data_IF_478864219414
#
_entry.id   IF_478864219414
#
_cell.length_a   1.000
_cell.length_b   1.000
_cell.length_c   1.000
_cell.angle_alpha   90.00
_cell.angle_beta   90.00
_cell.angle_gamma   90.00
#
_symmetry.space_group_name_H-M   'P 1'
#
loop_
_entity.id
_entity.type
_entity.pdbx_description
1 polymer ?
#
# COMPACT_ATOMS: atom_id res chain seq x y z
N UNK A 1 8.57 26.60 42.19
CA UNK A 1 8.49 25.97 40.90
C UNK A 1 7.50 25.35 39.91
N UNK A 2 7.48 26.06 38.99
CA UNK A 2 6.46 26.07 37.80
C UNK A 2 6.94 24.66 36.86
N UNK A 3 5.76 23.76 37.06
CA UNK A 3 5.38 22.61 36.25
C UNK A 3 4.86 23.37 34.64
N UNK A 4 5.58 23.55 33.60
CA UNK A 4 5.55 24.65 32.20
C UNK A 4 4.95 23.09 31.60
N UNK A 5 4.09 22.58 31.91
CA UNK A 5 3.58 21.05 30.96
C UNK A 5 3.21 21.63 29.45
N UNK A 6 4.90 21.22 28.97
CA UNK A 6 4.30 21.54 27.13
C UNK A 6 3.50 20.60 26.41
N UNK A 7 2.31 21.39 26.33
CA UNK A 7 0.80 20.37 25.87
C UNK A 7 1.62 20.44 24.30
N UNK A 8 2.42 19.59 23.83
CA UNK A 8 2.53 19.81 22.14
C UNK A 8 0.66 19.28 21.73
N UNK A 9 0.29 20.12 21.37
CA UNK A 9 -1.21 20.27 20.50
C UNK A 9 -0.95 19.75 19.39
N UNK A 10 -0.43 18.49 18.77
CA UNK A 10 -0.18 18.31 17.31
C UNK A 10 -1.58 18.28 16.69
N UNK A 11 -1.85 19.60 16.52
CA UNK A 11 -2.84 20.01 15.68
C UNK A 11 -2.15 19.54 14.32
N UNK A 12 -2.03 18.23 13.91
CA UNK A 12 -1.86 17.64 11.91
C UNK A 12 -2.63 18.86 11.43
N UNK A 13 -2.38 19.89 11.21
CA UNK A 13 -3.23 20.42 9.95
C UNK A 13 -3.64 19.71 9.14
N UNK A 14 -4.78 19.13 8.83
CA UNK A 14 -5.36 18.35 7.37
C UNK A 14 -4.76 19.02 6.37
N UNK A 15 -3.56 18.85 5.91
CA UNK A 15 -3.04 19.49 4.75
C UNK A 15 -4.15 19.01 3.64
N UNK A 16 -4.63 19.96 2.99
CA UNK A 16 -5.70 20.04 2.02
C UNK A 16 -5.20 18.81 1.01
N UNK A 17 -6.29 17.38 0.94
CA UNK A 17 -5.72 16.47 0.09
C UNK A 17 -4.88 17.12 -1.28
N UNK A 18 -3.80 16.60 -1.96
CA UNK A 18 -3.71 16.72 -3.16
C UNK A 18 -4.61 16.48 -4.01
N UNK A 19 -4.85 17.73 -5.06
CA UNK A 19 -5.94 17.26 -6.26
C UNK A 19 -5.01 15.11 -6.89
N UNK A 20 -3.94 15.17 -7.09
CA UNK A 20 -3.25 14.11 -7.51
C UNK A 20 -3.67 13.07 -6.71
N UNK A 21 -3.38 13.01 -5.48
CA UNK A 21 -3.91 11.93 -4.39
C UNK A 21 -5.65 11.72 -4.35
N UNK A 22 -6.53 12.38 -4.69
CA UNK A 22 -7.46 13.18 -5.16
C UNK A 22 -8.12 11.58 -6.00
N UNK A 23 -7.25 12.17 -7.20
CA UNK A 23 -7.88 11.35 -8.36
C UNK A 23 -7.35 9.54 -8.05
N UNK A 24 -6.38 9.60 -7.53
CA UNK A 24 -5.32 8.01 -7.43
C UNK A 24 -6.66 7.63 -6.69
N UNK A 25 -6.85 8.03 -5.54
CA UNK A 25 -8.46 7.72 -4.30
C UNK A 25 -9.80 7.37 -5.46
N UNK A 26 -9.99 8.12 -6.73
CA UNK A 26 -11.29 7.98 -7.58
C UNK A 26 -11.13 6.70 -8.33
N UNK A 27 -9.84 6.56 -8.61
CA UNK A 27 -9.15 5.12 -9.30
C UNK A 27 -9.75 3.92 -8.64
N UNK A 28 -8.70 4.34 -7.42
CA UNK A 28 -9.01 2.90 -6.59
C UNK A 28 -10.48 2.51 -6.01
N UNK A 29 -11.46 3.75 -5.44
CA UNK A 29 -12.68 3.66 -5.19
C UNK A 29 -13.45 2.58 -6.46
N UNK A 30 -13.16 2.98 -7.71
CA UNK A 30 -13.58 2.07 -9.01
C UNK A 30 -12.92 0.87 -8.78
N UNK A 31 -11.69 0.60 -8.69
CA UNK A 31 -11.04 -0.88 -8.77
C UNK A 31 -12.10 -1.66 -7.64
N UNK A 32 -12.20 -0.79 -6.30
CA UNK A 32 -13.09 -1.37 -5.45
C UNK A 32 -14.21 -1.94 -5.87
N UNK A 33 -14.77 -1.39 -6.26
CA UNK A 33 -16.28 -1.06 -6.62
C UNK A 33 -16.37 -2.74 -7.84
N UNK A 34 -15.28 -2.56 -8.87
CA UNK A 34 -14.88 -3.81 -10.08
C UNK A 34 -14.87 -4.96 -9.39
N UNK A 35 -13.93 -4.84 -8.36
CA UNK A 35 -13.60 -5.78 -7.30
C UNK A 35 -14.54 -6.72 -7.00
N UNK A 36 -16.05 -5.62 -6.21
CA UNK A 36 -17.19 -6.15 -5.53
C UNK A 36 -18.17 -6.78 -6.93
N UNK A 37 -18.19 -6.21 -7.62
CA UNK A 37 -19.40 -6.31 -8.66
C UNK A 37 -18.65 -8.16 -9.13
N UNK A 38 -17.02 -8.48 -9.31
CA UNK A 38 -16.59 -9.49 -10.09
C UNK A 38 -17.06 -10.70 -9.25
N UNK A 39 -16.93 -10.56 -7.62
CA UNK A 39 -17.06 -11.50 -6.60
C UNK A 39 -18.51 -12.01 -6.49
N UNK A 40 -19.68 -10.21 -6.69
CA UNK A 40 -21.03 -10.86 -6.56
C UNK A 40 -21.52 -11.96 -8.01
N UNK A 41 -21.25 -11.69 -9.18
CA UNK A 41 -21.44 -12.24 -10.26
C UNK A 41 -20.61 -13.56 -10.67
N UNK A 42 -20.35 -13.92 -9.64
CA UNK A 42 -19.71 -15.10 -9.39
C UNK A 42 -20.58 -16.15 -8.19
N UNK A 43 -21.66 -15.31 -7.58
CA UNK A 43 -21.98 -15.52 -6.63
C UNK A 43 -21.76 -16.31 -5.31
N UNK A 44 -20.73 -15.46 -4.95
CA UNK A 44 -20.14 -15.00 -3.99
C UNK A 44 -20.55 -14.47 -2.55
N UNK A 45 -20.58 -14.97 -1.50
CA UNK A 45 -21.76 -14.41 -0.03
C UNK A 45 -20.61 -12.47 0.05
N UNK A 46 -21.29 -11.53 -0.28
CA UNK A 46 -20.05 -10.41 0.04
C UNK A 46 -19.63 -10.64 1.88
N UNK A 47 -20.39 -10.89 2.64
CA UNK A 47 -19.83 -11.05 3.93
C UNK A 47 -18.33 -12.12 3.86
N UNK A 48 -18.19 -12.58 3.16
CA UNK A 48 -17.17 -13.54 3.00
C UNK A 48 -16.15 -13.03 2.45
N UNK A 49 -16.20 -12.15 1.33
CA UNK A 49 -15.19 -10.99 0.54
C UNK A 49 -14.59 -9.96 0.96
N UNK A 50 -16.04 -9.29 1.49
CA UNK A 50 -15.52 -7.91 1.66
C UNK A 50 -14.51 -7.83 2.72
N UNK A 51 -14.39 -8.17 3.99
CA UNK A 51 -13.30 -8.33 4.83
C UNK A 51 -11.41 -8.43 4.17
N UNK A 52 -11.61 -8.72 3.33
CA UNK A 52 -10.23 -9.62 2.44
C UNK A 52 -9.83 -8.14 1.71
N UNK A 53 -11.16 -7.39 1.39
CA UNK A 53 -10.51 -6.73 0.21
C UNK A 53 -9.93 -5.45 0.97
N UNK A 54 -8.91 -4.56 0.11
CA UNK A 54 -8.08 -3.66 0.95
C UNK A 54 -9.09 -2.45 1.14
N UNK A 55 -8.37 -1.48 1.97
CA UNK A 55 -8.88 0.17 2.22
C UNK A 55 -8.86 0.95 1.34
N UNK A 56 -9.51 1.40 0.87
CA UNK A 56 -8.75 2.98 -0.18
C UNK A 56 -7.65 3.24 -0.28
N UNK A 57 -7.02 3.69 0.78
CA UNK A 57 -5.83 4.13 0.96
C UNK A 57 -4.79 2.73 0.58
N UNK A 58 -4.89 2.00 1.09
CA UNK A 58 -4.19 0.36 0.77
C UNK A 58 -4.43 -0.12 -0.91
N UNK A 59 -5.40 0.12 -1.59
CA UNK A 59 -5.83 -0.18 -2.77
C UNK A 59 -5.04 1.08 -3.79
N UNK A 60 -4.93 2.52 -3.26
CA UNK A 60 -3.86 3.44 -3.63
C UNK A 60 -2.63 2.54 -3.72
N UNK A 61 -2.28 2.09 -3.03
CA UNK A 61 -0.81 1.44 -2.83
C UNK A 61 -0.30 0.61 -3.24
N UNK A 62 -1.13 -0.01 -3.48
CA UNK A 62 -1.55 -1.35 -4.17
C UNK A 62 -1.43 -1.02 -6.11
N UNK A 63 -2.29 -0.13 -6.09
CA UNK A 63 -1.69 0.04 -7.66
C UNK A 63 -0.79 1.09 -8.16
N UNK A 64 -0.18 2.06 -6.67
CA UNK A 64 1.35 2.63 -7.25
C UNK A 64 2.61 1.14 -7.46
N UNK A 65 1.99 0.52 -6.47
CA UNK A 65 3.25 -0.46 -6.36
C UNK A 65 3.24 -1.25 -7.82
N UNK A 66 1.92 -1.86 -8.22
CA UNK A 66 1.77 -2.70 -9.46
C UNK A 66 2.59 -1.65 -10.51
N UNK A 67 1.93 -0.10 -10.45
CA UNK A 67 2.73 0.40 -11.66
C UNK A 67 3.95 0.36 -11.55
N UNK A 68 4.92 0.87 -10.51
CA UNK A 68 5.82 0.14 -10.26
C UNK A 68 6.89 -0.38 -10.44
N UNK A 69 6.15 -1.13 -10.16
CA UNK A 69 6.73 -3.06 -10.56
C UNK A 69 6.50 -3.32 -11.88
N UNK A 70 6.15 -2.25 -12.88
CA UNK A 70 6.56 -2.46 -14.05
C UNK A 70 7.76 -2.23 -15.21
N UNK A 71 8.55 -0.93 -14.06
CA UNK A 71 9.28 -0.33 -14.82
C UNK A 71 10.52 -1.04 -14.93
N UNK A 72 11.41 -1.83 -15.64
CA UNK A 72 12.33 -2.35 -15.95
C UNK A 72 13.42 -2.81 -14.79
N UNK A 73 13.93 -1.64 -14.29
CA UNK A 73 14.56 -1.41 -13.05
C UNK A 73 13.69 -1.84 -11.94
N UNK A 74 13.28 -1.77 -11.34
CA UNK A 74 12.10 -2.27 -10.40
C UNK A 74 11.89 -3.82 -10.80
N UNK A 75 12.07 -4.04 -12.20
CA UNK A 75 11.32 -5.61 -11.99
C UNK A 75 12.18 -6.31 -12.22
N UNK A 76 13.85 -6.10 -12.47
CA UNK A 76 15.39 -6.62 -12.36
C UNK A 76 15.46 -6.79 -11.15
N UNK A 77 15.10 -5.72 -9.92
CA UNK A 77 15.53 -5.81 -8.76
C UNK A 77 14.61 -6.52 -8.02
N UNK A 78 13.49 -6.66 -8.18
CA UNK A 78 12.34 -7.96 -7.28
C UNK A 78 12.53 -9.03 -8.65
N UNK A 79 13.46 -9.88 -9.35
CA UNK A 79 13.62 -11.12 -10.10
C UNK A 79 15.16 -11.36 -9.07
N UNK A 80 15.96 -10.24 -8.85
CA UNK A 80 17.04 -10.51 -7.89
C UNK A 80 16.89 -10.99 -6.25
N UNK A 81 15.95 -9.96 -6.20
CA UNK A 81 15.43 -10.14 -4.36
C UNK A 81 14.84 -11.49 -4.52
N UNK A 82 14.18 -11.76 -5.27
CA UNK A 82 13.01 -13.42 -5.04
C UNK A 82 13.85 -14.33 -5.76
N UNK A 83 14.99 -14.08 -6.27
CA UNK A 83 15.69 -14.89 -6.82
C UNK A 83 16.44 -16.15 -5.64
N UNK A 84 16.36 -17.68 -6.20
CA UNK A 84 16.68 -18.62 -4.53
C UNK A 84 18.42 -18.31 -4.28
N UNK A 85 18.78 -17.87 -5.05
CA UNK A 85 20.44 -17.80 -4.33
C UNK A 85 20.51 -16.27 -3.88
N UNK A 86 19.38 -15.55 -3.55
CA UNK A 86 19.26 -13.95 -2.88
C UNK A 86 19.40 -14.37 -1.34
N UNK A 87 20.49 -13.40 -0.63
CA UNK A 87 20.44 -13.71 0.57
C UNK A 87 19.22 -13.66 0.96
N UNK A 88 19.22 -13.65 2.76
CA UNK A 88 18.16 -13.57 3.49
C UNK A 88 17.84 -12.58 3.91
N UNK A 89 16.30 -11.92 3.86
CA UNK A 89 16.13 -10.83 3.64
C UNK A 89 16.03 -10.04 2.89
N UNK A 90 16.77 -10.38 1.60
CA UNK A 90 16.35 -9.57 0.44
C UNK A 90 15.46 -9.11 -0.07
N UNK A 91 14.32 -9.96 -0.15
CA UNK A 91 12.96 -9.72 -0.62
C UNK A 91 12.23 -8.69 0.45
N UNK A 92 12.32 -8.92 1.44
CA UNK A 92 11.85 -8.00 2.81
C UNK A 92 12.36 -6.34 2.33
N UNK A 93 13.93 -6.23 2.15
CA UNK A 93 14.42 -5.56 1.69
C UNK A 93 13.87 -4.81 0.46
N UNK A 94 13.43 -5.36 -0.65
CA UNK A 94 13.41 -4.81 -1.81
C UNK A 94 11.77 -4.47 -1.58
N UNK A 95 10.90 -4.63 -1.05
CA UNK A 95 9.16 -4.77 -0.56
C UNK A 95 9.42 -3.43 0.00
N UNK A 96 10.28 -3.06 0.98
CA UNK A 96 10.00 -2.21 1.72
C UNK A 96 10.72 -1.12 1.34
N UNK A 97 11.85 -1.17 0.56
CA UNK A 97 12.35 0.05 -0.49
C UNK A 97 11.17 0.54 -1.27
N UNK A 98 10.32 -0.21 -1.90
CA UNK A 98 8.95 0.23 -2.94
C UNK A 98 8.53 0.80 -2.20
N UNK A 99 7.35 0.41 -1.06
CA UNK A 99 6.54 1.02 -0.17
C UNK A 99 6.73 2.22 0.60
N UNK A 100 8.55 2.75 1.08
CA UNK A 100 9.01 3.44 1.88
C UNK A 100 8.62 4.44 0.69
N UNK A 101 9.08 4.08 -0.67
CA UNK A 101 9.28 5.29 -1.64
C UNK A 101 7.65 5.71 -1.66
N UNK A 102 6.72 4.72 -1.66
CA UNK A 102 5.59 5.40 -2.09
C UNK A 102 4.65 6.50 -0.64
N UNK A 103 5.19 5.79 0.64
CA UNK A 103 5.26 7.24 1.47
C UNK A 103 5.68 8.27 1.57
N UNK A 104 7.01 7.94 1.00
CA UNK A 104 7.44 9.46 1.23
C UNK A 104 6.84 10.58 -0.23
N UNK A 105 6.43 9.81 -1.25
CA UNK A 105 6.24 10.64 -2.29
C UNK A 105 4.28 10.97 -1.72
N UNK A 106 3.94 10.03 -1.29
CA UNK A 106 1.99 10.58 -0.74
C UNK A 106 2.24 10.37 0.80
N UNK A 107 3.08 11.40 1.94
CA UNK A 107 2.67 10.80 3.17
C UNK A 107 1.51 10.52 3.98
N UNK A 108 0.23 11.22 3.12
CA UNK A 108 -1.29 10.33 3.42
C UNK A 108 -1.20 9.20 3.50
N UNK A 109 -0.12 8.44 2.97
CA UNK A 109 -0.53 7.14 2.36
C UNK A 109 0.12 5.98 3.28
N UNK A 110 0.89 6.74 4.06
CA UNK A 110 2.27 6.28 5.11
C UNK A 110 1.72 5.36 5.82
N UNK A 111 0.50 5.28 6.53
CA UNK A 111 -0.26 4.65 7.56
C UNK A 111 -0.72 2.91 6.62
N UNK A 112 -1.02 3.27 5.67
CA UNK A 112 -1.76 2.42 4.52
C UNK A 112 -0.49 1.69 3.77
N UNK A 113 1.00 2.33 3.54
CA UNK A 113 2.25 1.16 3.44
C UNK A 113 2.67 0.58 4.12
N UNK A 114 2.65 1.20 5.66
CA UNK A 114 3.31 0.72 6.90
C UNK A 114 2.16 -0.97 6.59
N UNK A 115 0.80 -0.96 6.89
CA UNK A 115 -0.19 -1.78 6.70
C UNK A 115 0.03 -3.37 6.01
N UNK A 116 0.47 -2.98 4.87
CA UNK A 116 0.71 -3.31 3.96
C UNK A 116 2.57 -4.34 3.89
N UNK A 117 3.30 -3.39 4.21
CA UNK A 117 4.60 -3.96 5.18
C UNK A 117 4.60 -5.50 5.60
N UNK A 118 3.49 -5.28 6.71
CA UNK A 118 3.72 -6.47 7.45
C UNK A 118 2.46 -7.55 7.06
N UNK A 119 2.03 -7.54 5.82
CA UNK A 119 1.60 -8.15 4.70
C UNK A 119 2.29 -8.60 3.21
N UNK A 120 3.42 -8.36 3.58
CA UNK A 120 4.27 -8.53 2.16
C UNK A 120 5.18 -8.98 1.29
N UNK A 121 5.00 -9.84 2.40
CA UNK A 121 5.79 -11.03 1.39
C UNK A 121 4.68 -11.91 1.15
N UNK A 122 3.29 -11.95 1.46
CA UNK A 122 2.18 -12.99 1.30
C UNK A 122 1.35 -12.38 -0.25
N UNK A 123 1.55 -11.08 0.26
CA UNK A 123 0.39 -10.12 -1.32
C UNK A 123 1.19 -9.66 -1.90
N UNK A 124 2.44 -9.24 -2.36
CA UNK A 124 3.62 -8.87 -2.79
C UNK A 124 4.50 -9.60 -3.59
N UNK A 125 4.55 -10.74 -3.04
CA UNK A 125 5.43 -12.09 -3.55
C UNK A 125 5.65 -12.87 -2.97
N UNK A 126 4.46 -13.76 -3.26
CA UNK A 126 4.73 -15.10 -3.02
C UNK A 126 3.22 -16.11 -2.64
N UNK A 127 2.53 -16.37 -3.43
CA UNK A 127 2.00 -17.88 -2.98
C UNK A 127 2.88 -19.01 -3.43
N UNK A 128 3.19 -19.62 -2.25
CA UNK A 128 4.00 -21.04 -2.43
C UNK A 128 5.83 -20.99 -2.54
#
# INVERSE_FOLDING_TARGET
>A
MSERGYKIEHEVAAEPESPALHALRQQALSEIAQDIELHSALGEEPLLFLPALPTLDEQVVLDQYRERSTLPELAAARARAYHPAARPGAAEEYEFGVLRAIALEYPALSAAAWRLIDRAPRLLGRAG
#
